data_IF_759228288382
#
_entry.id   IF_759228288382
#
_cell.length_a   1.000
_cell.length_b   1.000
_cell.length_c   1.000
_cell.angle_alpha   90.00
_cell.angle_beta   90.00
_cell.angle_gamma   90.00
#
_symmetry.space_group_name_H-M   'P 1'
#
loop_
_entity.id
_entity.type
_entity.pdbx_description
1 polymer ?
#
# COMPACT_ATOMS: atom_id res chain seq x y z
N UNK A 1 -19.85 -18.69 -1.40
CA UNK A 1 -17.99 -18.31 -0.65
C UNK A 1 -18.53 -16.71 -2.22
N UNK A 2 -18.39 -16.07 -2.08
CA UNK A 2 -18.50 -14.59 -2.39
C UNK A 2 -17.07 -13.83 -3.05
N UNK A 3 -16.45 -14.50 -3.77
CA UNK A 3 -14.72 -13.56 -3.99
C UNK A 3 -14.50 -12.49 -4.77
N UNK A 4 -14.29 -11.45 -4.23
CA UNK A 4 -14.22 -10.44 -5.37
C UNK A 4 -12.66 -10.68 -5.65
N UNK A 5 -12.63 -10.98 -6.79
CA UNK A 5 -11.12 -11.01 -7.85
C UNK A 5 -10.42 -10.03 -7.76
N UNK A 6 -10.81 -8.26 -7.58
CA UNK A 6 -10.04 -7.37 -8.32
C UNK A 6 -9.89 -6.14 -6.26
N UNK A 7 -9.38 -6.56 -6.19
CA UNK A 7 -9.17 -5.76 -4.76
C UNK A 7 -7.74 -4.90 -4.64
N UNK A 8 -7.80 -3.43 -3.82
CA UNK A 8 -6.61 -2.78 -4.05
C UNK A 8 -6.42 -1.99 -2.32
N UNK A 9 -5.49 -2.25 -2.03
CA UNK A 9 -4.88 -1.20 -0.81
C UNK A 9 -5.25 0.43 -0.58
N UNK A 10 -6.65 1.32 -1.13
CA UNK A 10 -6.54 2.52 -1.69
C UNK A 10 -6.29 3.63 -0.60
N UNK A 11 -6.68 3.26 0.93
CA UNK A 11 -6.84 4.04 2.16
C UNK A 11 -5.60 3.32 3.02
N UNK A 12 -4.42 3.98 2.91
CA UNK A 12 -3.53 3.19 3.56
C UNK A 12 -2.69 4.72 4.72
N UNK A 13 -2.09 3.47 5.43
CA UNK A 13 -1.56 4.87 6.89
C UNK A 13 -0.21 5.40 5.93
N UNK A 14 -0.81 6.91 7.06
CA UNK A 14 -0.17 8.34 6.12
C UNK A 14 1.24 8.31 5.82
N UNK A 15 2.22 7.42 6.56
CA UNK A 15 3.40 7.10 6.81
C UNK A 15 3.81 6.31 5.38
N UNK A 16 2.67 6.04 4.72
CA UNK A 16 3.33 5.11 3.37
C UNK A 16 3.38 6.18 2.39
N UNK A 17 2.41 7.15 2.32
CA UNK A 17 2.11 8.26 1.36
C UNK A 17 3.11 9.28 1.52
N UNK A 18 3.40 9.68 2.78
CA UNK A 18 4.41 10.51 2.72
C UNK A 18 5.78 10.05 2.55
N UNK A 19 6.26 8.66 3.17
CA UNK A 19 7.77 8.37 2.33
C UNK A 19 7.36 8.04 1.08
N UNK A 20 6.67 7.80 0.65
CA UNK A 20 6.65 7.55 -1.38
C UNK A 20 6.77 9.13 -1.84
N UNK A 21 6.23 10.63 -1.17
CA UNK A 21 6.67 11.74 -1.65
C UNK A 21 8.41 11.97 -1.47
N UNK A 22 8.79 11.42 -0.29
CA UNK A 22 10.16 11.83 0.04
C UNK A 22 11.20 10.89 -0.93
N UNK A 23 10.85 9.83 -1.17
CA UNK A 23 11.14 9.06 -2.07
C UNK A 23 11.19 9.53 -3.42
N UNK A 24 10.57 10.05 -4.06
CA UNK A 24 10.33 10.80 -5.43
C UNK A 24 11.45 12.09 -5.46
N UNK A 25 11.54 12.59 -4.21
CA UNK A 25 12.16 14.21 -3.63
C UNK A 25 13.73 13.67 -3.92
N UNK A 26 14.00 12.83 -3.25
CA UNK A 26 15.35 12.06 -2.79
C UNK A 26 16.10 11.70 -4.45
N UNK A 27 15.16 11.10 -4.99
CA UNK A 27 15.50 10.78 -5.95
C UNK A 27 15.79 11.77 -7.75
N UNK A 28 14.87 12.77 -7.02
CA UNK A 28 15.24 14.08 -8.29
C UNK A 28 16.50 14.97 -7.59
N UNK A 29 16.57 14.94 -6.45
CA UNK A 29 17.73 15.64 -5.92
C UNK A 29 19.30 14.66 -6.05
N UNK A 30 19.13 13.75 -6.54
CA UNK A 30 20.40 12.38 -6.01
C UNK A 30 20.77 12.28 -5.38
N UNK A 31 19.60 11.96 -4.19
CA UNK A 31 19.93 11.46 -2.67
C UNK A 31 19.25 10.61 -2.33
N UNK A 32 19.88 10.18 -1.25
CA UNK A 32 19.19 9.05 -0.78
C UNK A 32 17.94 8.80 -0.28
N UNK A 33 16.61 8.45 -0.11
CA UNK A 33 15.20 8.45 0.58
C UNK A 33 15.59 8.38 2.13
N UNK A 34 14.90 8.92 3.17
CA UNK A 34 14.36 8.64 4.31
C UNK A 34 14.28 7.34 4.47
N UNK A 35 14.63 6.38 5.87
CA UNK A 35 14.20 5.46 6.18
C UNK A 35 12.93 5.14 5.97
N UNK A 36 12.37 4.06 5.72
CA UNK A 36 10.78 3.63 5.54
C UNK A 36 10.46 3.59 7.05
N UNK A 37 9.36 4.72 6.98
CA UNK A 37 8.62 4.43 8.64
C UNK A 37 8.14 3.15 8.84
N UNK A 38 8.23 3.01 10.29
CA UNK A 38 7.58 2.17 11.27
C UNK A 38 5.76 2.13 11.00
N UNK A 39 5.60 1.47 10.74
CA UNK A 39 3.86 1.07 10.46
C UNK A 39 3.15 0.21 11.43
N UNK A 40 2.71 0.64 12.71
CA UNK A 40 2.34 -0.54 13.37
C UNK A 40 1.14 -1.40 12.66
N UNK A 41 0.58 -2.19 13.33
CA UNK A 41 -0.45 -3.61 12.64
C UNK A 41 -1.49 -2.39 13.20
N UNK A 42 -1.94 -2.02 14.20
CA UNK A 42 -2.96 -1.00 14.78
C UNK A 42 -3.58 -0.13 13.69
N UNK A 43 -2.48 0.98 12.89
CA UNK A 43 -2.63 1.96 11.88
C UNK A 43 -2.94 0.83 10.39
N UNK A 44 -2.57 -0.47 10.50
CA UNK A 44 -2.95 -1.44 9.03
C UNK A 44 -4.54 -1.98 9.57
N UNK A 45 -4.64 -2.06 10.72
CA UNK A 45 -6.22 -2.59 10.84
C UNK A 45 -6.98 -1.99 10.76
N UNK A 46 -7.02 -0.36 11.61
CA UNK A 46 -7.66 0.95 11.71
C UNK A 46 -8.04 0.99 9.99
N UNK A 47 -6.99 1.33 8.81
CA UNK A 47 -7.66 1.68 7.73
C UNK A 47 -8.66 0.70 6.84
N UNK A 48 -8.09 -1.07 7.32
CA UNK A 48 -8.92 -1.98 6.62
C UNK A 48 -10.50 -2.28 7.25
N UNK A 49 -10.42 -2.03 8.74
CA UNK A 49 -11.72 -2.05 9.72
C UNK A 49 -12.68 -0.86 9.07
N UNK A 50 -12.57 0.48 9.07
CA UNK A 50 -12.86 1.36 8.62
C UNK A 50 -13.67 1.77 7.01
N UNK A 51 -12.62 0.57 6.09
CA UNK A 51 -13.02 0.51 4.85
C UNK A 51 -13.53 -0.31 3.94
N UNK A 52 -12.34 -1.49 4.00
CA UNK A 52 -12.32 -3.12 3.24
C UNK A 52 -12.77 -3.75 3.59
N UNK A 53 -12.74 -3.98 5.00
CA UNK A 53 -13.94 -4.90 6.03
C UNK A 53 -15.36 -4.43 6.08
N UNK A 54 -15.37 -3.21 6.74
CA UNK A 54 -17.08 -2.73 6.85
C UNK A 54 -17.67 -2.87 5.37
N UNK A 55 -16.98 -2.61 4.36
CA UNK A 55 -17.74 -2.85 2.52
C UNK A 55 -18.22 -4.19 2.87
N UNK A 56 -17.42 -5.14 2.98
CA UNK A 56 -16.89 -6.35 2.92
C UNK A 56 -18.27 -7.01 3.53
N UNK A 57 -18.67 -6.67 4.85
CA UNK A 57 -19.72 -7.04 5.77
C UNK A 57 -21.31 -6.80 5.22
N UNK A 58 -20.97 -5.47 4.89
CA UNK A 58 -22.45 -4.77 4.12
C UNK A 58 -22.73 -5.39 2.55
N UNK A 59 -21.54 -5.73 2.03
CA UNK A 59 -22.51 -6.02 0.57
C UNK A 59 -22.32 -7.74 0.31
N UNK A 60 -21.89 -8.46 1.60
CA UNK A 60 -21.67 -10.02 1.39
C UNK A 60 -20.77 -10.40 0.89
N UNK A 61 -20.20 -10.03 0.82
CA UNK A 61 -18.58 -10.96 0.15
C UNK A 61 -17.80 -11.35 1.60
N UNK A 62 -17.37 -12.72 1.07
CA UNK A 62 -16.29 -13.29 2.15
C UNK A 62 -14.94 -13.29 1.98
N UNK A 63 -14.10 -13.07 0.79
CA UNK A 63 -13.07 -12.69 0.45
C UNK A 63 -12.43 -11.64 -0.29
N UNK A 64 -11.49 -10.92 -0.74
CA UNK A 64 -10.79 -10.26 -1.66
C UNK A 64 -9.47 -10.47 -2.07
N UNK A 65 -9.09 -10.48 -3.51
CA UNK A 65 -7.86 -10.74 -3.98
C UNK A 65 -7.13 -9.49 -4.09
N UNK A 66 -6.31 -9.23 -2.97
CA UNK A 66 -6.01 -7.80 -2.57
C UNK A 66 -4.54 -7.58 -3.04
N UNK A 67 -4.33 -5.84 -3.74
CA UNK A 67 -3.06 -6.12 -4.18
C UNK A 67 -2.54 -4.22 -4.02
N UNK A 68 -1.66 -3.82 -4.32
CA UNK A 68 -1.10 -2.33 -4.01
C UNK A 68 -2.29 -1.34 -4.83
N UNK A 69 -2.16 -0.58 -4.46
CA UNK A 69 -2.90 0.65 -5.24
C UNK A 69 -2.45 1.04 -6.80
N UNK A 70 -3.36 0.54 -7.25
CA UNK A 70 -2.75 0.84 -8.82
C UNK A 70 -2.57 2.09 -9.19
N UNK A 71 -3.35 3.27 -9.01
CA UNK A 71 -2.87 4.66 -8.96
C UNK A 71 -1.41 4.96 -8.91
N UNK A 72 -0.89 4.50 -7.98
CA UNK A 72 0.43 4.84 -6.96
C UNK A 72 1.74 3.66 -7.37
N UNK A 73 1.47 3.20 -8.06
CA UNK A 73 2.49 1.55 -8.72
C UNK A 73 3.42 2.82 -9.07
N UNK A 74 2.76 4.03 -10.34
CA UNK A 74 3.58 4.76 -11.13
C UNK A 74 5.19 4.25 -11.61
N UNK A 75 4.92 3.04 -12.17
CA UNK A 75 6.24 2.95 -12.89
C UNK A 75 7.14 4.03 -13.65
N UNK A 76 6.75 4.68 -13.96
CA UNK A 76 7.27 6.15 -15.27
C UNK A 76 7.90 6.52 -13.83
N UNK A 77 7.93 6.48 -12.96
CA UNK A 77 8.65 7.75 -11.59
C UNK A 77 9.86 6.98 -11.61
N UNK A 78 10.94 7.17 -11.80
CA UNK A 78 12.43 6.80 -11.30
C UNK A 78 12.74 5.73 -12.49
N UNK A 79 13.62 4.95 -11.67
CA UNK A 79 14.64 3.89 -12.17
C UNK A 79 13.98 2.87 -11.73
N UNK A 80 14.59 1.30 -11.89
CA UNK A 80 14.32 0.08 -11.60
C UNK A 80 15.05 0.27 -9.61
N UNK A 81 15.64 0.83 -9.54
CA UNK A 81 15.91 0.70 -7.87
C UNK A 81 14.80 1.32 -7.47
N UNK A 82 14.39 2.02 -7.52
CA UNK A 82 12.93 3.11 -7.56
C UNK A 82 11.59 2.48 -7.75
N UNK A 83 11.67 1.54 -8.48
CA UNK A 83 10.74 0.82 -8.73
C UNK A 83 11.00 -0.69 -7.82
N UNK A 84 12.02 -0.96 -7.66
CA UNK A 84 11.74 -2.25 -6.93
C UNK A 84 11.71 -2.31 -5.18
N UNK A 85 12.33 -1.25 -4.59
CA UNK A 85 12.32 -0.52 -3.52
C UNK A 85 10.65 -0.33 -2.99
N UNK A 86 9.67 0.42 -3.92
CA UNK A 86 8.62 0.34 -4.11
C UNK A 86 7.54 -0.69 -4.16
N UNK A 87 7.65 -1.30 -5.00
CA UNK A 87 7.24 -2.75 -4.76
C UNK A 87 7.27 -3.48 -3.46
N UNK A 88 8.28 -3.56 -3.41
CA UNK A 88 8.97 -4.40 -1.83
C UNK A 88 7.93 -3.92 -0.91
N UNK A 89 7.80 -2.39 -0.65
CA UNK A 89 7.07 -1.83 0.17
C UNK A 89 5.66 -1.82 0.39
N UNK A 90 5.02 -1.70 -0.58
CA UNK A 90 3.70 -2.07 -1.47
C UNK A 90 3.52 -3.14 -0.88
N UNK A 91 3.96 -4.42 -1.59
CA UNK A 91 4.07 -5.60 -1.08
C UNK A 91 4.14 -6.28 -0.12
N UNK A 92 4.72 -5.46 0.94
CA UNK A 92 4.90 -6.38 2.43
C UNK A 92 3.40 -5.35 3.11
N UNK A 93 3.02 -4.44 2.67
CA UNK A 93 1.66 -4.02 3.52
C UNK A 93 0.58 -5.01 2.94
N UNK A 94 0.86 -5.29 2.17
CA UNK A 94 -0.22 -6.54 1.57
C UNK A 94 -0.23 -8.16 1.74
N UNK A 95 0.97 -8.02 2.28
CA UNK A 95 1.26 -9.13 3.01
C UNK A 95 1.15 -9.13 4.50
N UNK A 96 0.90 -8.26 5.34
CA UNK A 96 0.87 -7.97 6.60
C UNK A 96 -0.80 -7.96 6.73
N UNK A 97 -1.47 -7.09 5.37
CA UNK A 97 -3.11 -7.64 5.63
C UNK A 97 -3.49 -8.86 5.86
N UNK A 98 -2.67 -9.83 5.40
CA UNK A 98 -3.37 -11.20 5.11
C UNK A 98 -2.54 -12.00 6.25
N UNK A 99 -1.88 -11.45 6.63
CA UNK A 99 -0.49 -12.26 8.17
C UNK A 99 -1.22 -12.20 9.54
#
# INVERSE_FOLDING_TARGET
MIIDCHGHYTVLPKAHDAWREAQKAAFKAGTTPPPYPDISDDEIRETIEANQLRLIKERGADLTIFSPRASAMAPHVGDEAVAKEWAMRCNDLIARVVG
#
